data_IF_951164253895
#
_entry.id   IF_951164253895
#
_cell.length_a   1.000
_cell.length_b   1.000
_cell.length_c   1.000
_cell.angle_alpha   90.00
_cell.angle_beta   90.00
_cell.angle_gamma   90.00
#
_symmetry.space_group_name_H-M   'P 1'
#
loop_
_entity.id
_entity.type
_entity.pdbx_description
1 polymer ?
#
# COMPACT_ATOMS: atom_id res chain seq x y z
N UNK A 1 -2.29 16.87 8.07
CA UNK A 1 -2.05 15.92 7.67
C UNK A 1 -2.69 14.96 7.67
N UNK A 2 -3.35 14.03 7.05
CA UNK A 2 -4.34 12.87 7.40
C UNK A 2 -3.46 11.73 6.37
N UNK A 3 -3.08 10.18 7.11
CA UNK A 3 -2.80 9.33 6.34
C UNK A 3 -4.09 8.25 6.43
N UNK A 4 -4.01 8.02 4.91
CA UNK A 4 -5.26 6.76 4.34
C UNK A 4 -4.19 5.82 3.77
N UNK A 5 -4.79 4.54 3.94
CA UNK A 5 -4.56 3.37 3.27
C UNK A 5 -5.47 2.58 3.14
N UNK A 6 -5.95 2.53 2.12
CA UNK A 6 -6.90 1.23 1.95
C UNK A 6 -6.28 -0.55 1.16
N UNK A 7 -5.76 -0.25 2.99
CA UNK A 7 -5.33 -1.65 2.97
C UNK A 7 -5.89 -2.51 1.77
N UNK A 8 -6.96 -3.28 2.78
CA UNK A 8 -7.90 -4.98 2.16
C UNK A 8 -7.66 -4.48 0.67
N UNK A 9 -8.48 -3.49 -0.06
CA UNK A 9 -8.67 -3.24 -1.25
C UNK A 9 -6.99 -3.36 -1.89
N UNK A 10 -6.24 -2.67 -1.78
CA UNK A 10 -4.96 -2.65 -2.47
C UNK A 10 -3.95 -4.08 -2.57
N UNK A 11 -4.30 -4.53 -0.99
CA UNK A 11 -3.41 -5.59 -0.86
C UNK A 11 -4.10 -6.89 -1.82
N UNK A 12 -5.62 -7.27 -2.14
CA UNK A 12 -6.31 -7.75 -3.10
C UNK A 12 -6.07 -7.44 -4.41
N UNK A 13 -5.66 -6.17 -5.02
CA UNK A 13 -5.19 -5.97 -5.97
C UNK A 13 -3.55 -6.39 -6.44
N UNK A 14 -3.03 -6.46 -5.81
CA UNK A 14 -1.58 -6.76 -5.73
C UNK A 14 -1.69 -8.44 -5.91
N UNK A 15 -2.57 -9.21 -5.29
CA UNK A 15 -2.75 -10.58 -5.37
C UNK A 15 -3.23 -11.00 -6.26
N UNK A 16 -3.86 -10.26 -7.04
CA UNK A 16 -4.59 -10.38 -8.35
C UNK A 16 -3.82 -9.88 -9.40
N UNK A 17 -2.85 -9.01 -8.95
CA UNK A 17 -1.63 -8.95 -10.19
C UNK A 17 -0.44 -10.49 -10.11
N UNK A 18 -0.19 -10.69 -9.87
CA UNK A 18 0.35 -12.20 -9.44
C UNK A 18 -0.02 -13.23 -10.03
N UNK A 19 -1.62 -13.34 -10.36
CA UNK A 19 -2.05 -14.30 -11.14
C UNK A 19 -1.71 -14.16 -12.30
N UNK A 20 -1.05 -15.34 -13.07
CA UNK A 20 -0.80 -15.76 -14.53
C UNK A 20 -2.08 -16.84 -14.83
N UNK A 21 -2.79 -16.30 -15.60
CA UNK A 21 -3.48 -17.85 -16.47
C UNK A 21 -3.42 -17.85 -17.91
N UNK A 22 -3.42 -18.92 -19.04
CA UNK A 22 -3.56 -18.72 -20.33
C UNK A 22 -5.00 -18.99 -20.72
N UNK A 23 -6.20 -19.11 -19.94
CA UNK A 23 -7.55 -18.74 -20.37
C UNK A 23 -7.82 -17.44 -20.64
N UNK A 24 -8.58 -17.20 -21.40
CA UNK A 24 -9.00 -15.64 -22.24
C UNK A 24 -9.96 -15.26 -21.32
N UNK A 25 -10.83 -16.16 -20.84
CA UNK A 25 -12.37 -15.95 -20.46
C UNK A 25 -12.04 -15.41 -18.91
N UNK A 26 -11.25 -16.44 -18.01
CA UNK A 26 -10.25 -15.64 -16.56
C UNK A 26 -9.70 -14.60 -16.76
N UNK A 27 -8.60 -14.46 -17.68
CA UNK A 27 -7.77 -13.18 -17.77
C UNK A 27 -8.80 -12.21 -17.97
N UNK A 28 -10.09 -11.98 -18.73
CA UNK A 28 -10.65 -11.19 -18.74
C UNK A 28 -11.32 -10.72 -17.37
N UNK A 29 -11.61 -11.66 -16.63
CA UNK A 29 -12.29 -11.53 -15.38
C UNK A 29 -11.70 -10.75 -14.31
N UNK A 30 -10.47 -11.42 -14.21
CA UNK A 30 -9.39 -10.81 -13.30
C UNK A 30 -9.09 -9.38 -13.47
N UNK A 31 -9.04 -9.31 -15.26
CA UNK A 31 -8.66 -7.63 -15.75
C UNK A 31 -9.79 -6.52 -14.95
N UNK A 32 -10.85 -6.90 -14.72
CA UNK A 32 -12.28 -6.47 -14.83
C UNK A 32 -12.10 -6.42 -13.03
N UNK A 33 -11.82 -7.55 -12.44
CA UNK A 33 -12.10 -7.44 -11.12
C UNK A 33 -10.67 -6.42 -10.45
N UNK A 34 -9.45 -6.29 -11.06
CA UNK A 34 -8.78 -5.48 -11.18
C UNK A 34 -9.03 -3.76 -10.96
N UNK A 35 -9.71 -3.43 -12.19
CA UNK A 35 -10.32 -1.96 -12.61
C UNK A 35 -11.31 -1.78 -11.58
N UNK A 36 -11.94 -2.56 -10.75
CA UNK A 36 -13.03 -2.73 -10.19
C UNK A 36 -12.69 -2.06 -8.88
N UNK A 37 -11.28 -3.25 -7.95
CA UNK A 37 -10.74 -2.86 -7.04
C UNK A 37 -9.78 -1.57 -6.97
N UNK A 38 -9.36 -1.08 -8.47
CA UNK A 38 -8.40 0.32 -8.29
C UNK A 38 -9.73 1.46 -8.25
N UNK A 39 -10.66 1.11 -9.18
CA UNK A 39 -12.09 2.45 -8.88
C UNK A 39 -12.56 2.23 -7.94
N UNK A 40 -12.55 1.53 -6.74
CA UNK A 40 -13.07 1.67 -5.15
C UNK A 40 -11.81 2.47 -4.87
N UNK A 41 -10.83 2.13 -4.81
CA UNK A 41 -9.60 2.54 -4.14
C UNK A 41 -9.54 4.29 -4.26
N UNK A 42 -9.73 4.59 -5.66
CA UNK A 42 -9.82 5.93 -6.38
C UNK A 42 -10.88 6.40 -5.71
N UNK A 43 -11.89 5.75 -5.36
CA UNK A 43 -13.48 6.65 -4.76
C UNK A 43 -12.99 6.47 -3.11
N UNK A 44 -12.33 6.06 -2.78
CA UNK A 44 -12.13 6.15 -1.04
C UNK A 44 -10.92 7.11 -0.92
N UNK A 45 -10.25 7.69 -1.85
CA UNK A 45 -9.14 8.94 -1.97
C UNK A 45 -10.28 10.08 -1.88
N UNK A 46 -11.33 9.77 -2.57
CA UNK A 46 -11.92 11.13 -3.26
C UNK A 46 -12.92 11.68 -1.96
N UNK A 47 -13.41 10.17 -1.43
CA UNK A 47 -14.35 10.96 -0.31
C UNK A 47 -13.72 11.08 0.88
N UNK A 48 -12.19 10.59 0.48
CA UNK A 48 -11.40 11.13 1.97
C UNK A 48 -10.88 12.82 1.65
N UNK A 49 -10.69 12.76 0.60
CA UNK A 49 -10.40 14.26 0.42
C UNK A 49 -11.64 15.49 0.86
N UNK A 50 -12.99 14.98 0.67
CA UNK A 50 -13.88 15.47 0.92
C UNK A 50 -14.13 15.36 2.37
N UNK A 51 -14.20 14.90 3.16
CA UNK A 51 -13.65 14.56 4.51
C UNK A 51 -12.72 15.35 5.23
N UNK A 52 -11.32 15.24 4.55
CA UNK A 52 -10.20 16.44 4.84
C UNK A 52 -10.92 17.55 4.73
N UNK A 53 -11.43 18.05 3.60
CA UNK A 53 -11.39 19.24 3.37
C UNK A 53 -12.47 19.83 4.28
N UNK A 54 -13.66 19.43 4.87
CA UNK A 54 -14.88 19.82 5.75
C UNK A 54 -14.14 19.60 6.92
N UNK A 55 -13.13 18.41 7.22
CA UNK A 55 -12.60 18.67 8.93
C UNK A 55 -11.99 19.98 8.92
N UNK A 56 -11.00 20.11 7.83
CA UNK A 56 -9.77 20.73 8.58
C UNK A 56 -9.53 22.29 7.73
N UNK A 57 -10.47 22.29 6.09
CA UNK A 57 -9.50 23.71 5.65
C UNK A 57 -11.00 24.32 5.82
N UNK A 58 -12.02 24.23 5.94
CA UNK A 58 -13.31 25.24 6.43
C UNK A 58 -13.21 25.56 8.06
N UNK A 59 -12.08 25.28 8.22
CA UNK A 59 -12.44 25.92 10.07
C UNK A 59 -11.31 26.94 9.87
N UNK A 60 -11.69 28.29 10.41
CA UNK A 60 -11.59 29.17 10.79
C UNK A 60 -9.40 29.41 10.89
N UNK A 61 -8.65 28.43 11.66
CA UNK A 61 -7.70 27.89 12.19
C UNK A 61 -6.56 27.31 11.26
N UNK A 62 -7.09 27.01 9.96
CA UNK A 62 -6.76 26.52 8.60
C UNK A 62 -5.60 27.16 8.23
N UNK A 63 -4.57 26.48 7.48
CA UNK A 63 -3.46 26.93 6.60
C UNK A 63 -4.42 27.44 4.83
N UNK A 64 -5.31 26.74 4.88
CA UNK A 64 -6.55 26.80 3.82
C UNK A 64 -6.13 25.72 2.72
N UNK A 65 -4.88 24.56 3.32
CA UNK A 65 -4.59 23.53 2.68
C UNK A 65 -4.68 22.55 3.58
N UNK A 66 -4.62 20.85 2.99
CA UNK A 66 -4.40 19.20 3.80
C UNK A 66 -3.66 18.81 2.87
N UNK A 67 -2.85 17.43 3.63
CA UNK A 67 -2.32 16.84 2.40
C UNK A 67 -2.83 15.51 3.25
N UNK A 68 -3.13 14.94 2.40
CA UNK A 68 -3.02 13.04 2.52
C UNK A 68 -2.21 12.49 1.91
N UNK A 69 -1.48 11.39 3.22
CA UNK A 69 -0.76 10.58 2.98
C UNK A 69 -1.00 9.51 2.50
N UNK A 70 0.11 9.00 1.45
CA UNK A 70 -0.38 7.41 1.04
C UNK A 70 1.14 6.84 1.70
N UNK A 71 0.80 5.58 2.19
CA UNK A 71 1.56 5.10 2.62
C UNK A 71 2.67 4.08 2.14
N UNK A 72 2.21 3.87 0.61
CA UNK A 72 2.60 3.10 -0.71
C UNK A 72 2.91 3.84 -1.77
N UNK A 73 4.67 4.00 -1.87
CA UNK A 73 5.20 4.72 -2.90
C UNK A 73 4.48 4.20 -4.63
N UNK A 74 4.32 3.05 -4.70
CA UNK A 74 3.67 2.42 -5.57
C UNK A 74 2.35 2.97 -5.97
N UNK A 75 1.46 2.47 -4.75
CA UNK A 75 -0.06 3.52 -4.99
C UNK A 75 0.02 4.74 -5.34
N UNK A 76 0.93 5.73 -4.69
CA UNK A 76 0.99 6.60 -4.83
C UNK A 76 1.02 6.55 -6.22
N UNK A 77 2.03 6.27 -6.59
CA UNK A 77 2.25 6.87 -8.36
C UNK A 77 1.16 6.24 -8.93
N UNK A 78 0.89 4.96 -8.55
CA UNK A 78 -0.49 4.78 -10.10
C UNK A 78 -1.55 5.87 -9.57
N UNK A 79 -1.97 6.18 -8.29
CA UNK A 79 -3.23 6.99 -8.23
C UNK A 79 -3.11 8.58 -9.21
N UNK A 80 -1.47 9.26 -8.74
CA UNK A 80 -1.40 10.19 -9.61
C UNK A 80 -0.69 10.70 -11.11
N UNK A 81 -0.81 9.18 -11.27
CA UNK A 81 -0.62 9.08 -13.12
C UNK A 81 -1.85 8.44 -13.91
N UNK A 82 -2.86 8.42 -12.95
CA UNK A 82 -4.32 7.69 -13.55
C UNK A 82 -4.59 8.77 -14.31
N UNK A 83 -5.10 8.74 -15.48
CA UNK A 83 -5.82 9.18 -16.24
C UNK A 83 -7.46 9.01 -16.44
N UNK A 84 -8.52 9.75 -16.55
CA UNK A 84 -9.51 9.60 -16.76
C UNK A 84 -10.45 9.80 -18.22
N UNK A 85 -11.79 8.92 -18.42
CA UNK A 85 -12.17 9.10 -19.57
C UNK A 85 -11.75 10.46 -20.28
N UNK A 86 -11.85 11.54 -19.48
CA UNK A 86 -11.63 13.09 -20.34
C UNK A 86 -10.45 13.30 -20.47
N UNK A 87 -9.55 12.38 -20.20
CA UNK A 87 -8.24 12.69 -20.47
C UNK A 87 -6.86 13.57 -19.22
N UNK A 88 -7.86 13.72 -18.49
CA UNK A 88 -7.19 14.48 -17.46
C UNK A 88 -6.49 13.53 -16.33
N UNK A 89 -5.79 14.41 -15.68
CA UNK A 89 -5.17 13.50 -14.28
C UNK A 89 -6.12 13.55 -13.37
N UNK A 90 -6.56 12.18 -13.01
CA UNK A 90 -7.95 12.18 -11.78
C UNK A 90 -7.88 13.41 -10.30
N UNK A 91 -6.03 12.87 -9.89
CA UNK A 91 -5.66 13.32 -8.63
C UNK A 91 -5.56 15.11 -9.03
N UNK A 92 -5.71 15.67 -10.34
CA UNK A 92 -6.04 17.45 -10.29
C UNK A 92 -7.19 17.54 -9.93
N UNK A 93 -8.24 17.01 -10.50
CA UNK A 93 -9.33 17.21 -10.29
C UNK A 93 -9.86 16.94 -8.42
N UNK A 94 -9.43 15.93 -7.96
CA UNK A 94 -9.56 15.84 -6.56
C UNK A 94 -9.09 17.27 -5.41
N UNK A 95 -7.85 17.15 -6.03
CA UNK A 95 -6.61 18.62 -5.07
C UNK A 95 -7.17 19.71 -5.71
N UNK A 96 -8.04 20.31 -6.51
CA UNK A 96 -8.36 21.23 -7.20
C UNK A 96 -10.04 21.67 -6.14
N UNK A 97 -10.69 20.75 -6.01
CA UNK A 97 -12.12 20.55 -5.98
C UNK A 97 -11.90 20.59 -4.03
N UNK A 98 -10.74 19.62 -3.38
CA UNK A 98 -11.18 19.29 -2.02
C UNK A 98 -9.59 20.43 -1.35
N UNK A 99 -8.97 21.33 -2.35
CA UNK A 99 -7.59 21.63 -1.57
C UNK A 99 -6.91 20.97 -0.67
N UNK A 100 -6.82 19.75 -1.04
CA UNK A 100 -5.89 18.53 -0.57
C UNK A 100 -4.77 18.20 -1.18
N UNK A 101 -3.69 18.07 -1.07
CA UNK A 101 -2.80 17.56 -1.84
C UNK A 101 -1.82 16.49 -1.30
N UNK A 102 -2.00 15.19 -2.22
CA UNK A 102 -1.42 13.91 -1.77
C UNK A 102 -0.36 13.86 -1.77
N UNK A 103 0.47 12.82 -1.32
CA UNK A 103 1.97 12.61 -1.23
C UNK A 103 1.81 11.13 -0.97
N UNK A 104 3.04 10.69 -1.65
CA UNK A 104 3.54 9.31 -1.09
C UNK A 104 4.88 9.64 -0.39
N UNK A 105 5.47 8.94 -0.06
CA UNK A 105 6.55 8.45 0.99
C UNK A 105 7.87 9.43 0.60
N UNK A 106 8.49 9.52 -0.93
CA UNK A 106 9.27 10.07 -0.79
C UNK A 106 8.87 12.08 -1.33
N UNK A 107 7.36 12.17 -1.53
CA UNK A 107 6.88 13.40 -1.85
C UNK A 107 6.50 14.20 -0.91
N UNK A 108 6.68 13.21 0.13
CA UNK A 108 6.18 13.99 1.75
C UNK A 108 7.47 14.48 2.45
N UNK A 109 8.66 13.19 2.19
CA UNK A 109 9.68 13.58 3.03
C UNK A 109 10.57 14.75 2.87
N UNK A 110 10.35 14.98 0.84
CA UNK A 110 10.96 16.00 0.33
C UNK A 110 10.04 17.65 0.98
N UNK A 111 9.03 17.80 0.84
CA UNK A 111 7.96 18.46 1.25
C UNK A 111 8.46 19.12 2.64
N UNK A 112 8.44 18.18 3.64
CA UNK A 112 9.06 18.23 5.22
C UNK A 112 10.54 19.06 5.35
N UNK A 113 10.89 18.51 4.26
CA UNK A 113 12.70 18.96 3.78
C UNK A 113 12.69 20.49 3.37
N UNK A 114 11.90 20.48 2.82
CA UNK A 114 11.67 22.20 2.43
C UNK A 114 10.97 22.83 3.29
N UNK A 115 9.74 22.49 3.60
CA UNK A 115 9.22 23.68 5.14
C UNK A 115 10.73 23.95 5.97
N UNK A 116 11.19 22.58 6.07
CA UNK A 116 12.54 22.72 7.67
C UNK A 116 13.36 23.82 6.88
N UNK A 117 13.83 24.04 5.84
CA UNK A 117 14.74 24.88 5.06
C UNK A 117 14.31 26.45 5.08
N UNK A 118 12.95 26.41 4.89
CA UNK A 118 12.01 27.88 4.96
C UNK A 118 12.09 28.24 6.29
N UNK A 119 11.78 27.26 7.11
CA UNK A 119 11.52 27.91 8.70
C UNK A 119 12.89 27.68 9.17
N UNK A 120 14.04 27.30 8.92
CA UNK A 120 15.31 27.92 9.08
C UNK A 120 15.84 29.10 8.40
N UNK A 121 15.47 29.90 7.73
CA UNK A 121 15.62 31.05 7.39
C UNK A 121 14.94 32.16 8.21
N UNK A 122 14.42 32.25 8.68
CA UNK A 122 13.34 32.84 9.33
C UNK A 122 14.23 32.95 10.89
N UNK A 123 14.77 33.42 10.72
CA UNK A 123 15.95 33.93 12.35
C UNK A 123 14.87 34.85 13.11
N UNK A 124 14.28 33.94 14.36
CA UNK A 124 14.22 34.82 15.70
C UNK A 124 12.86 34.46 16.35
N UNK A 125 11.73 33.62 15.74
CA UNK A 125 10.57 33.48 16.63
C UNK A 125 10.75 31.94 17.01
N UNK A 126 10.23 32.17 18.46
CA UNK A 126 10.33 30.22 19.36
C UNK A 126 9.45 29.69 18.71
N UNK A 127 8.25 29.95 18.41
CA UNK A 127 7.25 29.41 17.58
C UNK A 127 7.55 28.19 16.37
N UNK A 128 8.14 29.11 15.61
CA UNK A 128 8.65 28.62 13.95
C UNK A 128 9.95 27.36 14.70
N UNK A 129 10.71 27.68 15.66
CA UNK A 129 11.71 26.92 16.41
C UNK A 129 11.26 25.25 16.98
N UNK A 130 10.14 25.29 17.47
CA UNK A 130 9.13 24.87 18.17
C UNK A 130 8.48 23.79 16.99
N UNK A 131 7.83 24.51 15.85
CA UNK A 131 7.49 23.26 14.86
C UNK A 131 8.05 23.37 13.88
N UNK A 132 9.78 23.73 13.85
CA UNK A 132 10.48 22.72 13.24
C UNK A 132 11.31 21.35 13.48
N UNK A 133 11.09 21.93 15.45
CA UNK A 133 11.14 20.32 16.17
C UNK A 133 10.07 19.56 16.09
N UNK A 134 8.93 19.50 15.50
CA UNK A 134 7.82 18.94 15.35
C UNK A 134 8.14 18.12 14.21
N UNK A 135 8.25 18.80 13.36
CA UNK A 135 8.94 18.18 11.43
C UNK A 135 9.94 17.49 11.67
N UNK A 136 10.79 17.60 12.41
CA UNK A 136 11.94 16.65 12.42
C UNK A 136 11.77 15.65 13.05
N UNK A 137 10.92 15.48 14.41
CA UNK A 137 10.80 14.00 14.77
C UNK A 137 9.37 13.57 14.06
N UNK A 138 8.30 14.28 13.39
CA UNK A 138 7.55 13.53 12.47
C UNK A 138 8.18 12.81 10.91
N UNK A 139 9.75 13.94 10.67
CA UNK A 139 10.40 13.19 9.51
C UNK A 139 11.00 12.04 9.86
N UNK A 140 11.59 11.65 11.29
CA UNK A 140 11.93 10.37 11.73
C UNK A 140 11.59 9.07 12.20
N UNK A 141 9.81 9.80 12.49
CA UNK A 141 9.09 8.88 13.14
C UNK A 141 8.72 7.95 11.52
N UNK A 142 8.29 9.09 10.17
CA UNK A 142 8.10 8.10 8.74
C UNK A 142 9.73 7.28 8.61
N UNK A 143 10.66 7.82 8.44
CA UNK A 143 11.73 6.74 8.55
C UNK A 143 12.15 5.53 9.35
N UNK A 144 11.36 5.43 10.64
CA UNK A 144 11.02 4.63 11.45
C UNK A 144 9.78 3.59 11.06
N UNK A 145 8.94 4.23 10.45
CA UNK A 145 7.65 3.95 10.31
C UNK A 145 8.13 2.70 8.27
N UNK A 146 8.94 3.12 7.64
CA UNK A 146 9.20 2.75 6.35
C UNK A 146 9.94 1.29 6.76
N UNK A 147 11.50 1.72 7.95
CA UNK A 147 11.78 0.28 8.01
C UNK A 147 11.08 -0.75 8.81
N UNK A 148 10.28 -0.31 9.52
CA UNK A 148 9.63 -1.55 10.08
C UNK A 148 8.59 -1.87 9.36
N UNK A 149 8.14 -1.19 8.03
CA UNK A 149 7.25 -2.03 7.40
C UNK A 149 8.45 -3.14 6.02
N UNK A 150 9.63 -2.56 5.58
CA UNK A 150 10.38 -3.42 5.49
C UNK A 150 10.79 -4.99 5.96
N UNK A 151 10.94 -4.63 7.24
CA UNK A 151 11.52 -5.46 8.04
C UNK A 151 9.77 -6.66 7.80
N UNK A 152 8.94 -6.22 8.17
CA UNK A 152 7.66 -6.82 7.83
C UNK A 152 7.53 -7.49 7.16
N UNK A 153 7.68 -6.66 5.68
CA UNK A 153 7.83 -7.46 4.48
C UNK A 153 8.65 -8.68 4.05
N UNK A 154 9.45 -8.37 4.74
CA UNK A 154 10.82 -9.74 4.66
C UNK A 154 10.70 -10.75 5.39
N UNK A 155 10.00 -10.39 6.72
CA UNK A 155 8.94 -11.31 7.74
C UNK A 155 8.01 -12.37 6.71
N UNK A 156 7.43 -11.50 6.32
CA UNK A 156 6.19 -12.47 5.42
C UNK A 156 6.95 -12.93 4.40
N UNK A 157 7.69 -12.37 3.40
CA UNK A 157 8.16 -13.48 2.28
C UNK A 157 9.02 -14.85 3.30
N UNK A 158 9.45 -14.75 3.99
CA UNK A 158 10.31 -15.79 5.05
C UNK A 158 9.27 -16.65 5.63
N UNK A 159 8.47 -16.41 6.34
CA UNK A 159 7.03 -17.39 6.30
C UNK A 159 6.33 -17.96 5.15
N UNK A 160 6.64 -16.96 4.08
CA UNK A 160 6.09 -17.43 2.91
C UNK A 160 6.66 -18.42 1.86
N UNK A 161 7.90 -18.38 2.30
CA UNK A 161 9.21 -19.89 2.36
C UNK A 161 8.65 -20.82 2.91
N UNK A 162 8.81 -20.40 4.26
CA UNK A 162 8.98 -21.68 5.23
C UNK A 162 7.76 -22.48 4.90
N UNK A 163 6.57 -21.30 4.82
CA UNK A 163 5.38 -22.57 4.81
C UNK A 163 5.33 -23.05 3.39
N UNK A 164 5.67 -22.92 1.97
CA UNK A 164 5.93 -23.61 0.85
C UNK A 164 6.71 -25.17 1.10
N UNK A 165 7.74 -24.61 1.96
CA UNK A 165 8.56 -25.95 2.69
C UNK A 165 7.80 -26.97 3.26
N UNK A 166 6.94 -26.15 4.00
CA UNK A 166 6.48 -27.41 5.17
C UNK A 166 5.69 -28.36 3.72
N UNK A 167 4.32 -27.32 3.24
CA UNK A 167 3.68 -28.08 1.80
C UNK A 167 4.44 -28.84 0.92
N UNK A 168 5.70 -28.55 0.86
CA UNK A 168 6.60 -29.55 -0.28
C UNK A 168 7.27 -30.78 0.42
N UNK A 169 7.36 -30.82 1.91
CA UNK A 169 7.75 -31.83 2.99
C UNK A 169 6.79 -33.19 3.52
N UNK A 170 5.42 -32.08 3.38
CA UNK A 170 4.03 -32.90 3.41
C UNK A 170 3.92 -33.62 2.40
N UNK A 171 3.84 -33.48 1.27
CA UNK A 171 3.53 -34.27 -0.36
C UNK A 171 4.44 -35.15 -0.41
N UNK A 172 5.78 -35.04 0.01
CA UNK A 172 6.91 -35.93 0.15
C UNK A 172 6.63 -37.27 0.85
N UNK A 173 5.78 -37.04 2.31
CA UNK A 173 5.80 -37.60 3.07
C UNK A 173 4.71 -38.95 2.96
N UNK A 174 3.46 -37.92 2.31
CA UNK A 174 2.14 -38.39 1.61
C UNK A 174 2.65 -39.65 0.64
N UNK A 175 3.65 -39.44 -0.45
CA UNK A 175 3.99 -39.99 -1.53
C UNK A 175 4.97 -41.49 -0.70
N UNK A 176 6.02 -41.05 -0.09
CA UNK A 176 6.59 -42.15 0.43
C UNK A 176 5.55 -42.97 1.67
N UNK A 177 4.38 -42.53 2.08
CA UNK A 177 3.73 -43.55 2.95
C UNK A 177 2.74 -44.15 1.95
N UNK A 178 1.99 -43.85 0.76
CA UNK A 178 1.21 -44.49 -0.19
C UNK A 178 2.64 -45.72 -0.94
N UNK A 179 4.06 -45.16 -0.93
CA UNK A 179 4.51 -46.58 -1.73
C UNK A 179 4.71 -47.36 -0.67
N UNK A 180 5.16 -47.24 0.47
CA UNK A 180 5.03 -48.65 2.17
C UNK A 180 3.70 -49.38 1.78
N UNK A 181 2.46 -48.15 1.76
CA UNK A 181 1.33 -49.08 1.63
C UNK A 181 1.32 -49.99 0.27
N UNK A 182 1.90 -49.81 -0.85
CA UNK A 182 2.09 -50.53 -1.82
C UNK A 182 3.08 -51.46 -1.76
N UNK A 183 4.20 -51.47 -1.27
CA UNK A 183 4.89 -52.18 -0.94
C UNK A 183 4.37 -53.69 0.05
N UNK A 184 3.45 -53.20 0.96
CA UNK A 184 2.69 -54.11 2.12
C UNK A 184 1.98 -54.85 1.45
N UNK A 185 1.09 -54.53 0.83
CA UNK A 185 -0.43 -54.79 -0.34
C UNK A 185 0.50 -56.26 -1.03
N UNK A 186 1.83 -55.73 -1.41
CA UNK A 186 2.26 -56.81 -2.67
C UNK A 186 2.85 -58.02 -1.50
N UNK A 187 3.46 -57.71 -0.21
CA UNK A 187 4.03 -58.82 0.84
C UNK A 187 2.49 -59.59 1.22
N UNK A 188 1.43 -58.71 1.37
CA UNK A 188 0.26 -60.07 1.77
C UNK A 188 -0.25 -60.20 0.70
N UNK A 189 -0.34 -60.04 -0.58
CA UNK A 189 -0.68 -61.12 -1.80
C UNK A 189 0.22 -62.02 -2.59
N UNK A 190 1.91 -62.00 -1.93
CA UNK A 190 2.91 -63.06 -2.18
C UNK A 190 2.91 -64.13 -0.88
N UNK A 191 1.97 -63.90 -0.24
CA UNK A 191 1.34 -65.24 1.18
C UNK A 191 0.59 -65.93 1.32
N UNK A 192 -0.64 -65.89 0.03
CA UNK A 192 -1.67 -66.26 -0.11
C UNK A 192 -1.14 -67.09 -1.64
#
# INVERSE_FOLDING_TARGET
>A
IDAHWPKTSYEKLLELRKVETTDEIEQQRINKEKEDLFKKIMNDYRDKAKEVNKKYIDSSISAGFACIYIPAEGLYHEVTTHVNEEKELWISKVQDSAKVTFMGPSTFSAYCSAILLGFNQIEGDQKAKMFVKHLEALTNSIKQLNETTLKHENNLKKAFTDAQAVTSSAEKMKTNLQRIKEELDNIEESKN
#
